data_IF_505444073473
#
_entry.id   IF_505444073473
#
_cell.length_a   1.000
_cell.length_b   1.000
_cell.length_c   1.000
_cell.angle_alpha   90.00
_cell.angle_beta   90.00
_cell.angle_gamma   90.00
#
_symmetry.space_group_name_H-M   'P 1'
#
loop_
_entity.id
_entity.type
_entity.pdbx_description
1 polymer ?
#
# COMPACT_ATOMS: atom_id res chain seq x y z
N UNK A 1 -5.98 -8.50 18.17
CA UNK A 1 -5.45 -7.49 17.58
C UNK A 1 -6.57 -6.02 17.38
N UNK A 2 -6.41 -4.53 17.50
CA UNK A 2 -7.08 -3.72 17.10
C UNK A 2 -6.65 -3.32 15.27
N UNK A 3 -7.09 -4.26 14.40
CA UNK A 3 -6.65 -3.91 13.54
C UNK A 3 -6.73 -2.82 12.40
N UNK A 4 -6.62 -1.51 12.68
CA UNK A 4 -6.35 -0.35 11.74
C UNK A 4 -6.54 -0.83 9.87
N UNK A 5 -7.54 -1.82 9.32
CA UNK A 5 -7.22 -2.33 8.46
C UNK A 5 -5.53 -3.08 8.25
N UNK A 6 -5.23 -4.22 7.83
CA UNK A 6 -3.92 -4.51 7.46
C UNK A 6 -4.40 -4.75 5.94
N UNK A 7 -3.27 -4.73 5.14
CA UNK A 7 -3.43 -4.87 3.66
C UNK A 7 -1.51 -5.47 3.94
N UNK A 8 -1.28 -6.70 2.50
CA UNK A 8 -0.32 -6.61 2.26
C UNK A 8 -0.85 -7.02 0.64
N UNK A 9 0.59 -6.71 -0.96
CA UNK A 9 0.51 -6.83 -1.83
C UNK A 9 1.24 -8.06 -2.03
N UNK A 10 0.67 -8.73 -2.84
CA UNK A 10 1.65 -10.13 -3.56
C UNK A 10 1.59 -9.97 -5.17
N UNK A 11 2.80 -10.70 -5.85
CA UNK A 11 2.79 -10.70 -6.96
C UNK A 11 3.77 -12.21 -6.58
N UNK A 12 3.10 -13.63 -6.87
CA UNK A 12 3.46 -15.01 -6.74
C UNK A 12 4.83 -15.19 -7.91
N UNK A 13 5.61 -15.76 -8.23
CA UNK A 13 6.43 -16.16 -6.79
C UNK A 13 7.32 -14.66 -6.41
N UNK A 14 7.00 -13.64 -7.03
CA UNK A 14 8.31 -12.36 -7.17
C UNK A 14 8.26 -11.48 -6.51
N UNK A 15 7.48 -10.96 -5.55
CA UNK A 15 7.72 -10.06 -4.17
C UNK A 15 6.37 -10.45 -3.66
N UNK A 16 6.13 -10.08 -1.93
CA UNK A 16 5.24 -9.89 -1.18
C UNK A 16 5.77 -8.25 -0.45
N UNK A 17 4.76 -7.72 -0.16
CA UNK A 17 5.20 -6.70 0.79
C UNK A 17 3.65 -6.54 1.76
N UNK A 18 4.54 -6.22 2.86
CA UNK A 18 3.82 -6.14 4.33
C UNK A 18 4.86 -5.95 5.51
N UNK A 19 4.60 -5.40 5.86
CA UNK A 19 5.55 -4.13 6.59
C UNK A 19 5.48 -4.08 8.24
N UNK A 20 5.70 -4.50 9.34
CA UNK A 20 5.07 -4.65 10.52
C UNK A 20 6.89 -3.62 11.38
N UNK A 21 6.39 -3.61 12.23
CA UNK A 21 7.70 -2.98 13.44
C UNK A 21 8.79 -4.19 13.49
N UNK A 22 9.68 -3.66 13.74
CA UNK A 22 10.48 -5.19 13.90
C UNK A 22 10.54 -5.45 15.83
N UNK A 23 10.00 -4.65 15.98
CA UNK A 23 10.17 -5.23 17.97
C UNK A 23 8.31 -4.96 17.87
N UNK A 24 7.66 -5.30 19.01
CA UNK A 24 6.23 -5.04 19.60
C UNK A 24 6.30 -3.48 20.46
N UNK A 25 5.41 -2.73 19.81
CA UNK A 25 4.99 -1.42 20.26
C UNK A 25 4.15 -1.47 21.55
N UNK A 26 4.61 -1.06 22.44
CA UNK A 26 3.43 -0.41 23.94
C UNK A 26 2.37 0.16 23.14
N UNK A 27 1.15 -0.85 23.59
CA UNK A 27 -0.33 -0.46 23.63
C UNK A 27 -0.92 0.44 24.38
N UNK A 28 -0.31 0.66 25.59
CA UNK A 28 -1.08 1.21 26.48
C UNK A 28 -1.73 2.83 25.91
N UNK A 29 -2.54 2.60 26.31
CA UNK A 29 -4.18 4.04 25.82
C UNK A 29 -3.09 5.69 25.46
N UNK A 30 -2.38 5.67 26.76
CA UNK A 30 -1.42 6.55 26.84
C UNK A 30 -0.58 6.74 25.59
N UNK A 31 0.26 6.12 25.83
CA UNK A 31 1.30 5.89 24.55
C UNK A 31 0.66 5.19 23.20
N UNK A 32 -0.20 4.68 22.53
CA UNK A 32 -1.13 4.88 21.41
C UNK A 32 -1.31 6.43 20.64
N UNK A 33 -1.74 7.05 21.94
CA UNK A 33 -2.13 8.53 21.21
C UNK A 33 -0.36 9.14 20.85
N UNK A 34 0.78 8.72 21.72
CA UNK A 34 2.17 9.43 20.99
C UNK A 34 2.35 8.88 20.06
N UNK A 35 2.31 7.13 19.58
CA UNK A 35 2.48 6.87 18.20
C UNK A 35 1.87 7.37 16.92
N UNK A 36 0.66 7.88 17.53
CA UNK A 36 -0.06 8.56 16.00
C UNK A 36 0.17 9.55 15.77
N UNK A 37 1.40 10.54 16.39
CA UNK A 37 1.80 11.55 16.11
C UNK A 37 2.91 11.40 14.94
N UNK A 38 2.65 11.82 14.03
CA UNK A 38 3.42 11.53 12.79
C UNK A 38 5.29 12.19 12.70
N UNK A 39 5.69 11.97 13.90
CA UNK A 39 7.15 12.39 14.01
C UNK A 39 8.28 11.35 14.39
N UNK A 40 9.48 12.03 14.15
CA UNK A 40 10.63 11.36 13.89
C UNK A 40 10.75 10.13 15.20
N UNK A 41 10.71 10.51 15.96
CA UNK A 41 10.44 9.86 17.49
C UNK A 41 10.05 8.55 18.02
N UNK A 42 8.77 8.68 16.71
CA UNK A 42 7.70 7.18 16.73
C UNK A 42 8.63 6.51 15.15
N UNK A 43 9.32 6.48 14.82
CA UNK A 43 9.89 6.13 14.03
C UNK A 43 10.77 4.92 14.52
N UNK A 44 10.76 3.53 14.11
CA UNK A 44 11.25 2.49 14.56
C UNK A 44 12.17 1.68 13.40
N UNK A 45 12.62 0.72 13.54
CA UNK A 45 12.83 -0.49 12.65
C UNK A 45 11.62 -1.00 12.08
N UNK A 46 11.69 -1.24 10.89
CA UNK A 46 10.51 -1.73 10.47
C UNK A 46 11.08 -3.61 10.22
N UNK A 47 10.35 -4.14 10.14
CA UNK A 47 10.23 -5.67 9.31
C UNK A 47 9.56 -5.84 7.88
N UNK A 48 9.79 -6.56 6.73
CA UNK A 48 9.03 -6.75 5.80
C UNK A 48 8.87 -8.41 5.96
N UNK A 49 7.55 -9.03 6.00
CA UNK A 49 7.36 -10.12 6.08
C UNK A 49 7.57 -11.30 4.92
N UNK A 50 7.77 -12.25 5.21
CA UNK A 50 8.63 -13.06 4.00
C UNK A 50 7.66 -13.65 2.82
N UNK A 51 5.90 -13.59 3.19
CA UNK A 51 5.36 -14.12 2.00
C UNK A 51 3.28 -14.39 2.79
N UNK A 52 2.83 -14.38 2.44
CA UNK A 52 1.27 -14.31 2.72
C UNK A 52 1.41 -15.56 3.81
N UNK A 53 1.81 -16.74 3.29
CA UNK A 53 1.56 -18.20 4.37
C UNK A 53 2.23 -17.73 5.63
N UNK A 54 3.09 -17.37 5.97
CA UNK A 54 3.87 -16.97 7.35
C UNK A 54 3.03 -16.08 7.58
N UNK A 55 1.91 -14.89 7.59
CA UNK A 55 1.61 -14.28 7.85
C UNK A 55 -0.24 -14.67 8.51
N UNK A 56 -0.50 -15.56 7.44
CA UNK A 56 -1.97 -15.99 7.90
C UNK A 56 -1.87 -16.86 8.74
N UNK A 57 -0.78 -17.55 8.90
CA UNK A 57 -0.52 -18.84 10.40
C UNK A 57 -0.29 -17.62 11.19
N UNK A 58 0.78 -16.75 11.71
CA UNK A 58 0.48 -16.02 12.91
C UNK A 58 -0.43 -15.06 13.37
N UNK A 59 -1.31 -14.45 12.25
CA UNK A 59 -2.43 -13.71 12.48
C UNK A 59 -3.59 -14.48 12.12
N UNK A 60 -4.34 -14.69 10.85
CA UNK A 60 -5.30 -14.80 10.33
C UNK A 60 -5.27 -14.69 8.89
N UNK A 61 -6.28 -16.02 8.21
CA UNK A 61 -6.40 -15.47 6.49
C UNK A 61 -7.03 -13.99 6.62
N UNK A 62 -6.89 -13.44 5.54
CA UNK A 62 -7.46 -12.21 4.63
C UNK A 62 -8.76 -12.12 4.70
N UNK A 63 -9.54 -10.97 5.48
CA UNK A 63 -11.24 -11.00 5.39
C UNK A 63 -11.14 -10.89 3.66
N UNK A 64 -10.99 -10.30 2.90
CA UNK A 64 -10.71 -10.03 1.35
C UNK A 64 -9.41 -9.64 0.89
N UNK A 65 -10.05 -10.54 -0.05
CA UNK A 65 -8.50 -10.50 -1.90
C UNK A 65 -9.13 -9.82 -2.79
N UNK A 66 -8.21 -9.05 -3.01
CA UNK A 66 -8.51 -7.99 -4.79
C UNK A 66 -7.59 -8.61 -5.35
N UNK A 67 -8.12 -9.24 -6.64
CA UNK A 67 -6.99 -9.71 -7.56
C UNK A 67 -6.96 -8.72 -8.97
N UNK A 68 -5.78 -8.30 -9.04
CA UNK A 68 -5.84 -7.40 -10.78
C UNK A 68 -4.43 -8.35 -11.45
N UNK A 69 -5.35 -8.46 -13.16
CA UNK A 69 -4.19 -9.34 -14.01
C UNK A 69 -3.63 -8.00 -14.30
N UNK A 70 -4.01 -7.17 -14.83
CA UNK A 70 -3.31 -5.82 -15.66
C UNK A 70 -2.76 -5.03 -14.84
N UNK A 71 -1.41 -5.25 -14.61
CA UNK A 71 -0.57 -3.92 -14.16
C UNK A 71 1.06 -4.28 -14.41
N UNK A 72 1.61 -2.65 -14.53
CA UNK A 72 2.75 -2.70 -14.74
C UNK A 72 3.82 -3.48 -13.51
N UNK A 73 4.22 -4.51 -14.12
CA UNK A 73 5.58 -5.78 -13.13
C UNK A 73 6.78 -4.28 -12.92
N UNK A 74 7.38 -4.01 -14.12
CA UNK A 74 8.42 -3.49 -14.47
C UNK A 74 8.18 -2.25 -13.80
N UNK A 75 7.60 -1.11 -13.40
CA UNK A 75 7.56 -0.34 -12.31
C UNK A 75 7.68 -0.15 -10.69
N UNK A 76 6.71 -1.61 -10.87
CA UNK A 76 6.36 -2.58 -9.50
C UNK A 76 7.64 -3.27 -8.92
N UNK A 77 8.34 -3.58 -9.80
CA UNK A 77 9.31 -4.17 -9.09
C UNK A 77 10.19 -2.86 -9.01
N UNK A 78 10.88 -1.71 -10.08
CA UNK A 78 11.87 -1.19 -9.55
C UNK A 78 11.25 0.03 -8.39
N UNK A 79 10.06 0.34 -7.93
CA UNK A 79 10.03 0.38 -7.11
C UNK A 79 10.06 -0.38 -5.32
N UNK A 80 9.65 -1.37 -6.04
CA UNK A 80 9.92 -2.39 -4.89
C UNK A 80 11.46 -2.11 -4.10
N UNK A 81 12.60 -2.44 -5.28
CA UNK A 81 13.69 -2.51 -5.15
C UNK A 81 13.88 -1.50 -4.33
N UNK A 82 13.74 -0.17 -4.68
CA UNK A 82 14.69 0.86 -4.15
C UNK A 82 13.54 1.35 -3.00
N UNK A 83 12.27 0.95 -2.68
CA UNK A 83 11.49 1.20 -1.29
C UNK A 83 12.13 0.43 -0.16
N UNK A 84 12.06 -0.94 -0.59
CA UNK A 84 12.94 -1.99 0.27
C UNK A 84 13.82 -1.91 1.46
N UNK A 85 14.96 -0.71 0.48
CA UNK A 85 16.26 -0.43 1.00
C UNK A 85 16.16 0.54 2.57
N UNK A 86 15.02 0.80 2.85
CA UNK A 86 15.10 1.33 3.62
C UNK A 86 14.37 0.65 4.72
N UNK A 87 14.41 -0.05 5.80
CA UNK A 87 13.46 -0.66 6.72
C UNK A 87 13.12 -0.02 8.07
N UNK A 88 12.42 1.40 7.65
CA UNK A 88 11.75 1.76 8.77
C UNK A 88 10.39 1.82 9.29
N UNK A 89 9.68 1.81 9.99
CA UNK A 89 7.90 1.93 10.42
C UNK A 89 7.90 3.13 11.33
N UNK A 90 6.74 3.36 10.68
CA UNK A 90 6.01 4.36 11.49
C UNK A 90 4.49 4.40 11.07
N UNK A 91 3.56 4.09 12.62
CA UNK A 91 2.22 4.53 12.47
C UNK A 91 1.86 5.10 11.52
N UNK A 92 2.18 6.40 10.88
CA UNK A 92 1.10 7.34 10.84
C UNK A 92 1.69 7.30 9.08
N UNK A 93 2.65 7.25 8.63
CA UNK A 93 3.06 6.94 7.59
C UNK A 93 4.03 6.20 6.59
N UNK A 94 4.55 4.96 7.23
CA UNK A 94 5.17 4.10 6.69
C UNK A 94 4.79 2.85 7.53
N UNK A 95 3.69 2.38 7.12
CA UNK A 95 3.18 1.02 7.48
C UNK A 95 2.74 0.01 6.11
N UNK A 96 2.07 -0.78 6.88
CA UNK A 96 1.43 -1.83 5.49
C UNK A 96 0.40 -1.38 4.61
N UNK A 97 -0.37 -0.73 5.02
CA UNK A 97 -1.01 0.33 4.37
C UNK A 97 -0.77 1.04 3.18
N UNK A 98 0.20 2.10 3.75
CA UNK A 98 1.22 2.81 3.00
C UNK A 98 1.88 2.47 2.44
N UNK A 99 2.60 1.22 2.62
CA UNK A 99 3.47 0.41 1.69
C UNK A 99 2.57 0.09 0.24
N UNK A 100 1.53 -0.67 0.76
CA UNK A 100 0.64 -1.33 -0.30
C UNK A 100 0.08 -0.32 -1.58
N UNK A 101 -0.14 1.28 -0.90
CA UNK A 101 -0.64 2.00 -1.42
C UNK A 101 0.37 2.52 -2.43
N UNK A 102 1.48 2.84 -2.24
CA UNK A 102 2.80 3.28 -2.89
C UNK A 102 3.19 1.98 -4.04
N UNK A 103 2.79 0.73 -3.43
CA UNK A 103 3.13 -0.48 -4.34
C UNK A 103 2.05 -0.19 -5.54
N UNK A 104 1.14 -0.46 -5.12
CA UNK A 104 -0.09 0.02 -6.35
C UNK A 104 0.00 1.14 -7.03
N UNK A 105 0.29 2.21 -6.64
CA UNK A 105 0.50 3.98 -7.49
C UNK A 105 1.61 3.55 -8.78
N UNK A 106 2.57 2.41 -8.22
CA UNK A 106 3.88 2.22 -8.79
C UNK A 106 3.28 1.15 -9.68
N UNK A 107 2.73 -0.06 -9.45
CA UNK A 107 1.92 -0.73 -10.33
C UNK A 107 0.84 -0.28 -11.39
N UNK A 108 0.51 0.61 -10.99
CA UNK A 108 -0.91 1.26 -11.75
C UNK A 108 -0.26 2.57 -12.97
N UNK A 109 1.34 2.61 -12.16
CA UNK A 109 1.65 4.28 -13.19
C UNK A 109 1.83 3.20 -14.72
N UNK A 110 1.52 4.09 -15.94
CA UNK A 110 2.22 3.85 -17.50
C UNK A 110 0.67 2.62 -17.49
N UNK A 111 -0.08 1.74 -16.72
CA UNK A 111 -0.85 0.58 -16.59
C UNK A 111 -1.69 1.14 -17.29
N UNK A 112 -2.62 2.63 -16.98
CA UNK A 112 -3.48 3.16 -17.93
C UNK A 112 -3.29 3.30 -18.75
N UNK A 113 -2.15 3.55 -19.90
CA UNK A 113 -1.76 4.21 -20.68
C UNK A 113 -2.14 3.52 -21.52
N UNK A 114 -2.19 2.56 -21.62
CA UNK A 114 -2.90 0.96 -22.68
C UNK A 114 -4.23 1.25 -22.61
N UNK A 115 -4.97 1.12 -21.34
CA UNK A 115 -6.51 1.48 -22.10
C UNK A 115 -6.57 2.50 -22.31
N UNK A 116 -5.74 4.05 -21.81
CA UNK A 116 -6.38 5.31 -22.28
C UNK A 116 -5.36 5.35 -23.76
N UNK A 117 -6.10 4.92 -24.91
CA UNK A 117 -5.60 5.34 -26.26
C UNK A 117 -5.88 6.37 -26.30
N UNK A 118 -6.22 7.24 -27.23
CA UNK A 118 -6.20 8.53 -27.86
C UNK A 118 -7.96 8.65 -27.51
N UNK A 119 -8.71 7.56 -27.82
CA UNK A 119 -10.33 7.56 -27.67
C UNK A 119 -10.69 7.12 -26.27
N UNK A 120 -9.61 6.74 -25.09
CA UNK A 120 -10.01 6.84 -24.29
C UNK A 120 -10.13 8.14 -23.59
N UNK A 121 -9.13 8.53 -23.29
CA UNK A 121 -9.39 10.06 -23.14
C UNK A 121 -10.15 11.13 -23.73
N UNK A 122 -10.59 11.22 -24.98
CA UNK A 122 -11.53 11.70 -25.48
C UNK A 122 -12.95 10.89 -24.88
N UNK A 123 -13.07 10.08 -24.49
CA UNK A 123 -14.60 9.45 -23.71
C UNK A 123 -14.15 10.04 -22.72
N UNK A 124 -13.49 10.32 -22.24
CA UNK A 124 -13.49 11.17 -20.68
C UNK A 124 -14.32 12.25 -20.55
N UNK A 125 -13.66 12.99 -21.60
CA UNK A 125 -14.19 14.57 -21.85
C UNK A 125 -15.89 15.03 -22.13
N UNK A 126 -16.04 13.49 -22.43
CA UNK A 126 -17.79 13.57 -22.97
C UNK A 126 -18.38 12.63 -21.96
N UNK A 127 -17.74 12.30 -20.24
CA UNK A 127 -18.66 11.85 -18.86
C UNK A 127 -19.26 13.19 -18.77
N UNK A 128 -20.61 13.22 -18.32
CA UNK A 128 -21.15 14.52 -17.93
C UNK A 128 -20.83 14.38 -16.84
N UNK A 129 -20.69 13.45 -15.73
CA UNK A 129 -20.58 13.55 -14.31
C UNK A 129 -19.13 14.35 -13.85
N UNK A 130 -18.20 13.90 -14.04
CA UNK A 130 -16.47 14.69 -14.74
C UNK A 130 -16.82 16.34 -14.72
N UNK A 131 -17.77 16.74 -15.92
CA UNK A 131 -17.70 18.18 -15.39
C UNK A 131 -18.75 19.06 -14.57
N UNK A 132 -19.58 18.39 -14.17
CA UNK A 132 -20.35 18.56 -12.93
C UNK A 132 -19.73 18.70 -11.50
N UNK A 133 -18.77 17.67 -11.50
CA UNK A 133 -17.66 17.69 -10.10
C UNK A 133 -16.68 18.76 -10.45
N UNK A 134 -16.29 18.94 -11.41
CA UNK A 134 -15.38 20.49 -11.22
C UNK A 134 -15.95 21.55 -11.22
N UNK A 135 -17.55 21.60 -11.89
CA UNK A 135 -18.02 22.99 -11.20
C UNK A 135 -18.32 23.12 -9.76
N UNK A 136 -18.22 22.25 -9.30
CA UNK A 136 -18.39 22.19 -7.69
C UNK A 136 -17.16 22.01 -6.46
N UNK A 137 -16.10 22.21 -7.32
CA UNK A 137 -14.89 22.16 -7.12
C UNK A 137 -14.24 23.64 -6.78
#
# INVERSE_FOLDING_TARGET
MISTGHAALEVPPTLYISLYPAAEIDRSPSEFFNLLKAVEANTVAGKYQPDYRFEANMCCESDRKIHFSTFNAASLTSFWTQYRQTETYNLTWRNCSSSVAYALEAALDGALKERCSRGGFMRLLFIPELWIAAQLA
#
